data_IF_715319300911
#
_entry.id   IF_715319300911
#
_cell.length_a   1.000
_cell.length_b   1.000
_cell.length_c   1.000
_cell.angle_alpha   90.00
_cell.angle_beta   90.00
_cell.angle_gamma   90.00
#
_symmetry.space_group_name_H-M   'P 1'
#
loop_
_entity.id
_entity.type
_entity.pdbx_description
1 polymer ?
#
# COMPACT_ATOMS: atom_id res chain seq x y z
N UNK A 1 -19.10 -31.77 58.81
CA UNK A 1 -18.11 -32.01 57.91
C UNK A 1 -17.64 -30.63 57.31
N UNK A 2 -16.90 -29.84 58.58
CA UNK A 2 -15.40 -29.73 58.74
C UNK A 2 -14.97 -28.51 57.98
N UNK A 3 -14.47 -27.31 58.65
CA UNK A 3 -13.64 -26.24 58.33
C UNK A 3 -12.41 -26.69 58.44
N UNK A 4 -11.06 -26.60 57.52
CA UNK A 4 -9.78 -25.91 57.94
C UNK A 4 -9.15 -25.74 56.61
N UNK A 5 -8.53 -24.71 56.11
CA UNK A 5 -7.61 -23.47 56.29
C UNK A 5 -6.13 -24.55 56.18
N UNK A 6 -5.47 -24.53 54.98
CA UNK A 6 -4.05 -24.35 55.36
C UNK A 6 -3.09 -24.31 53.83
N UNK A 7 -2.14 -23.08 54.18
CA UNK A 7 -1.20 -22.85 53.44
C UNK A 7 -0.50 -23.27 52.01
N UNK A 8 -0.37 -21.50 51.76
CA UNK A 8 0.72 -20.79 50.83
C UNK A 8 2.45 -21.66 51.61
N UNK A 9 3.29 -22.04 50.90
CA UNK A 9 4.41 -21.16 51.00
C UNK A 9 5.34 -20.72 50.38
N UNK A 10 5.92 -19.39 50.40
CA UNK A 10 7.32 -18.87 49.68
C UNK A 10 8.04 -19.63 49.43
N UNK A 11 8.77 -19.66 48.10
CA UNK A 11 10.08 -19.96 47.59
C UNK A 11 10.65 -18.76 46.47
N UNK A 12 10.97 -18.28 46.52
CA UNK A 12 12.66 -16.87 46.69
C UNK A 12 13.29 -17.34 45.34
N UNK A 13 13.73 -15.98 45.37
CA UNK A 13 15.17 -15.85 44.75
C UNK A 13 15.36 -16.51 43.54
N UNK A 14 15.90 -15.43 42.76
CA UNK A 14 16.89 -14.78 42.27
C UNK A 14 17.17 -13.63 41.55
N UNK A 15 17.69 -12.10 41.80
CA UNK A 15 18.25 -11.03 41.50
C UNK A 15 19.65 -11.26 41.12
N UNK A 16 20.07 -10.13 40.31
CA UNK A 16 21.45 -10.16 40.08
C UNK A 16 22.09 -10.57 38.61
N UNK A 17 23.02 -10.20 38.26
CA UNK A 17 23.61 -8.83 37.95
C UNK A 17 23.48 -8.00 36.73
N UNK A 18 23.32 -6.31 36.21
CA UNK A 18 24.14 -6.02 35.61
C UNK A 18 25.92 -6.03 35.38
N UNK A 19 26.20 -5.55 33.99
CA UNK A 19 27.61 -5.48 33.99
C UNK A 19 27.91 -4.39 32.20
N UNK A 20 28.04 -3.39 32.33
CA UNK A 20 28.75 -2.49 31.78
C UNK A 20 29.91 -3.21 30.99
N UNK A 21 29.75 -3.06 29.30
CA UNK A 21 30.91 -3.24 28.47
C UNK A 21 31.36 -1.86 27.58
N UNK A 22 32.13 -1.28 28.05
CA UNK A 22 33.22 -0.38 27.45
C UNK A 22 33.18 -0.43 25.89
N UNK A 23 33.42 0.55 24.91
CA UNK A 23 34.00 0.86 23.50
C UNK A 23 35.71 -0.14 23.38
N UNK A 24 35.85 -0.43 22.70
CA UNK A 24 36.96 -1.42 21.83
C UNK A 24 37.60 -0.43 21.05
N UNK A 25 38.45 0.38 20.66
CA UNK A 25 38.90 0.56 19.18
C UNK A 25 40.07 -0.01 18.72
N UNK A 26 40.40 -0.66 18.00
CA UNK A 26 41.38 -1.10 16.72
C UNK A 26 40.82 -1.23 15.53
N UNK A 27 41.22 -0.41 14.74
CA UNK A 27 42.56 -0.05 14.49
C UNK A 27 42.87 -0.87 13.13
N UNK A 28 43.33 -0.50 11.68
CA UNK A 28 44.07 -1.44 11.09
C UNK A 28 43.79 -2.48 10.01
N UNK A 29 43.23 -1.86 8.24
CA UNK A 29 43.53 -2.62 7.39
C UNK A 29 43.75 -1.59 5.83
N UNK A 30 44.70 -1.33 6.03
CA UNK A 30 45.25 -0.79 4.36
C UNK A 30 44.51 -1.25 3.22
N UNK A 31 43.94 -0.52 2.37
CA UNK A 31 44.21 -0.97 0.79
C UNK A 31 44.13 0.27 0.21
N UNK A 32 45.83 -0.06 -0.76
CA UNK A 32 46.34 0.83 -1.02
C UNK A 32 45.71 1.12 -2.70
N UNK A 33 45.09 1.92 -3.26
CA UNK A 33 45.09 2.22 -5.02
C UNK A 33 44.93 3.44 -5.54
N UNK A 34 46.31 3.90 -5.87
CA UNK A 34 47.08 4.96 -6.84
C UNK A 34 45.91 5.27 -8.02
N UNK A 35 45.67 6.15 -7.60
CA UNK A 35 44.94 7.19 -8.83
C UNK A 35 46.12 8.23 -9.35
N UNK A 36 46.89 8.34 -10.75
CA UNK A 36 47.29 9.63 -10.86
C UNK A 36 46.07 10.59 -11.16
N UNK A 37 46.49 11.77 -11.06
CA UNK A 37 45.60 13.15 -11.17
C UNK A 37 46.32 13.34 -12.75
N UNK A 38 46.06 13.18 -14.11
CA UNK A 38 46.24 14.04 -15.23
C UNK A 38 45.42 14.99 -15.67
N UNK A 39 45.34 16.40 -15.06
CA UNK A 39 45.00 17.76 -15.13
C UNK A 39 45.35 18.24 -16.80
N UNK A 40 44.56 17.90 -17.85
CA UNK A 40 44.63 19.04 -18.54
C UNK A 40 43.61 19.05 -19.29
N UNK A 41 42.89 20.57 -18.92
CA UNK A 41 42.58 22.18 -19.51
C UNK A 41 41.71 21.73 -21.35
N UNK A 42 40.24 22.33 -20.85
CA UNK A 42 40.04 23.52 -21.85
C UNK A 42 39.07 22.84 -22.85
N UNK A 43 37.81 23.54 -23.10
CA UNK A 43 36.81 23.01 -24.08
C UNK A 43 35.60 22.46 -23.27
N UNK A 44 34.45 22.82 -23.08
CA UNK A 44 33.49 23.32 -23.69
C UNK A 44 32.45 24.16 -22.59
N UNK A 45 32.91 25.93 -23.34
CA UNK A 45 31.30 26.50 -22.90
C UNK A 45 29.80 26.10 -24.17
N UNK A 46 28.83 26.46 -22.86
CA UNK A 46 27.35 26.21 -23.92
C UNK A 46 26.80 25.05 -23.67
N UNK A 47 26.25 24.93 -22.64
CA UNK A 47 24.71 24.39 -22.52
C UNK A 47 23.97 24.93 -21.38
N UNK A 48 23.54 26.10 -21.69
CA UNK A 48 22.31 27.05 -21.23
C UNK A 48 20.81 25.92 -21.86
N UNK A 49 20.69 24.94 -20.92
CA UNK A 49 19.03 25.00 -20.35
C UNK A 49 18.95 23.43 -19.54
N UNK A 50 18.75 24.01 -18.20
CA UNK A 50 17.85 22.77 -17.72
C UNK A 50 16.77 22.13 -18.64
N UNK A 51 16.42 20.76 -18.00
CA UNK A 51 15.50 20.07 -18.92
C UNK A 51 14.08 20.85 -18.19
N UNK A 52 13.54 21.37 -18.76
CA UNK A 52 12.03 21.77 -18.25
C UNK A 52 11.45 20.49 -18.36
N UNK A 53 11.06 20.47 -17.21
CA UNK A 53 10.21 19.33 -16.19
C UNK A 53 8.88 19.61 -16.42
N UNK A 54 8.47 18.63 -17.19
CA UNK A 54 6.79 19.01 -17.59
C UNK A 54 6.09 19.55 -16.57
N UNK A 55 6.17 20.92 -16.24
CA UNK A 55 5.23 21.73 -15.75
C UNK A 55 3.79 21.59 -15.79
N UNK A 56 3.26 20.60 -15.09
CA UNK A 56 1.93 20.66 -15.66
C UNK A 56 0.99 21.48 -15.25
N UNK A 57 0.36 22.33 -16.02
CA UNK A 57 -0.68 23.65 -16.33
C UNK A 57 -1.30 23.88 -14.98
N UNK A 58 -1.16 24.44 -13.79
CA UNK A 58 -2.50 25.10 -13.20
C UNK A 58 -4.05 24.90 -13.93
N UNK A 59 -4.41 24.17 -13.76
CA UNK A 59 -5.85 24.14 -14.38
C UNK A 59 -6.41 23.22 -15.46
N UNK A 60 -5.81 22.19 -15.21
CA UNK A 60 -6.28 20.92 -16.20
C UNK A 60 -7.96 20.85 -15.33
N UNK A 61 -8.95 21.42 -17.10
CA UNK A 61 -10.17 21.05 -17.03
C UNK A 61 -11.13 20.01 -16.48
N UNK A 62 -11.59 20.22 -15.76
CA UNK A 62 -11.73 18.53 -15.54
C UNK A 62 -13.47 18.75 -16.07
N UNK A 63 -13.69 17.91 -16.90
CA UNK A 63 -14.41 17.75 -17.78
C UNK A 63 -15.84 17.36 -17.32
N UNK A 64 -16.77 18.59 -17.30
CA UNK A 64 -18.08 18.66 -16.77
C UNK A 64 -19.16 17.78 -17.29
N UNK A 65 -18.78 16.84 -17.75
CA UNK A 65 -19.27 15.88 -18.82
C UNK A 65 -20.06 14.92 -17.89
N UNK A 66 -21.43 14.35 -17.74
CA UNK A 66 -21.77 13.29 -16.56
C UNK A 66 -20.16 12.34 -16.45
N UNK A 67 -19.63 12.11 -17.00
CA UNK A 67 -18.86 11.14 -17.63
C UNK A 67 -17.44 11.09 -16.93
N UNK A 68 -16.92 12.71 -17.13
CA UNK A 68 -15.80 13.43 -16.86
C UNK A 68 -15.73 13.36 -15.28
N UNK A 69 -16.86 13.61 -14.42
CA UNK A 69 -17.24 14.21 -13.06
C UNK A 69 -17.30 13.05 -12.31
N UNK A 70 -17.76 11.55 -12.84
CA UNK A 70 -17.61 10.28 -12.37
C UNK A 70 -16.50 10.04 -12.46
N UNK A 71 -15.94 10.27 -13.37
CA UNK A 71 -14.34 9.54 -13.50
C UNK A 71 -13.92 10.54 -12.20
N UNK A 72 -13.64 12.09 -12.75
CA UNK A 72 -12.76 12.64 -11.30
C UNK A 72 -13.24 12.23 -9.68
N UNK A 73 -14.63 12.13 -9.42
CA UNK A 73 -14.77 11.27 -8.52
C UNK A 73 -14.14 10.15 -7.56
N UNK A 74 -14.06 8.96 -8.31
CA UNK A 74 -13.71 7.98 -8.87
C UNK A 74 -12.47 7.99 -8.62
N UNK A 75 -11.25 8.72 -9.36
CA UNK A 75 -10.14 9.07 -9.57
C UNK A 75 -9.43 9.82 -8.29
N UNK A 76 -10.45 10.43 -7.66
CA UNK A 76 -9.86 10.99 -6.22
C UNK A 76 -10.52 10.44 -5.04
N UNK A 77 -11.60 9.31 -5.24
CA UNK A 77 -11.75 8.58 -3.70
C UNK A 77 -11.16 7.17 -3.90
N UNK A 78 -10.90 6.69 -5.00
CA UNK A 78 -9.84 5.13 -4.90
C UNK A 78 -8.41 5.36 -4.15
N UNK A 79 -7.96 6.93 -4.59
CA UNK A 79 -6.34 6.66 -3.83
C UNK A 79 -6.74 6.98 -2.05
N UNK A 80 -7.68 8.05 -2.32
CA UNK A 80 -8.05 7.96 -0.86
C UNK A 80 -8.39 6.59 -0.07
N UNK A 81 -8.73 5.86 -0.58
CA UNK A 81 -9.19 4.42 -0.43
C UNK A 81 -7.89 3.79 0.06
N UNK A 82 -6.97 3.85 -0.55
CA UNK A 82 -5.81 2.95 -0.71
C UNK A 82 -4.90 3.48 0.77
N UNK A 83 -4.85 5.00 0.75
CA UNK A 83 -4.11 5.50 2.08
C UNK A 83 -4.85 4.76 3.22
N UNK A 84 -6.46 5.12 3.17
CA UNK A 84 -7.10 4.48 4.77
C UNK A 84 -6.61 2.80 4.61
N UNK A 85 -6.46 2.17 3.46
CA UNK A 85 -6.38 0.72 3.40
C UNK A 85 -5.03 0.90 4.18
N UNK A 86 -3.83 1.24 4.17
CA UNK A 86 -2.47 1.11 4.27
C UNK A 86 -2.46 1.50 5.79
N UNK A 87 -3.14 2.27 6.32
CA UNK A 87 -3.34 2.52 8.20
C UNK A 87 -4.12 1.03 8.77
N UNK A 88 -4.88 0.14 8.33
CA UNK A 88 -5.35 -0.67 9.06
C UNK A 88 -4.64 -1.87 8.86
N UNK A 89 -4.87 -2.66 9.87
CA UNK A 89 -4.36 -4.53 9.83
C UNK A 89 -5.50 -5.09 9.72
N UNK A 90 -5.74 -5.92 8.54
CA UNK A 90 -6.64 -6.85 7.86
C UNK A 90 -6.18 -8.22 8.27
N UNK A 91 -8.06 -8.70 8.61
CA UNK A 91 -7.46 -10.33 8.68
C UNK A 91 -8.18 -10.70 7.48
N UNK A 92 -7.84 -12.18 6.84
CA UNK A 92 -8.12 -12.81 5.58
C UNK A 92 -9.49 -12.31 5.67
N UNK A 93 -10.58 -12.63 6.40
CA UNK A 93 -12.57 -12.11 5.92
C UNK A 93 -12.19 -10.61 4.97
N UNK A 94 -11.80 -9.70 6.12
CA UNK A 94 -11.82 -8.07 5.50
C UNK A 94 -10.99 -8.03 4.10
N UNK A 95 -9.90 -8.65 3.96
CA UNK A 95 -9.17 -8.79 2.78
C UNK A 95 -10.15 -9.46 1.79
N UNK A 96 -10.64 -10.75 2.31
CA UNK A 96 -11.74 -11.37 0.62
C UNK A 96 -13.00 -10.51 0.73
N UNK A 97 -13.49 -9.60 1.87
CA UNK A 97 -14.73 -8.63 1.20
C UNK A 97 -14.41 -7.96 0.59
N UNK A 98 -13.08 -7.06 0.23
CA UNK A 98 -12.65 -5.92 -0.16
C UNK A 98 -12.27 -6.87 -1.40
N UNK A 99 -11.48 -8.22 -1.46
CA UNK A 99 -11.57 -8.29 -3.11
C UNK A 99 -13.19 -8.73 -3.82
N UNK A 100 -14.08 -8.89 -2.87
CA UNK A 100 -15.46 -9.19 -3.76
C UNK A 100 -16.36 -8.00 -4.12
N UNK A 101 -15.72 -7.12 -3.14
CA UNK A 101 -16.38 -5.41 -3.66
C UNK A 101 -15.08 -5.12 -4.57
N UNK A 102 -14.35 -5.39 -4.79
CA UNK A 102 -13.47 -4.57 -6.16
C UNK A 102 -14.04 -5.16 -7.67
N UNK A 103 -14.11 -6.67 -7.06
CA UNK A 103 -14.80 -7.04 -8.35
C UNK A 103 -15.97 -7.18 -8.97
N UNK A 104 -17.14 -6.56 -7.48
CA UNK A 104 -18.32 -5.70 -7.69
C UNK A 104 -18.25 -4.78 -8.54
N UNK A 105 -16.92 -3.38 -7.98
CA UNK A 105 -17.11 -2.15 -8.39
C UNK A 105 -16.02 -2.24 -10.00
N UNK A 106 -15.71 -3.30 -10.70
CA UNK A 106 -15.20 -2.72 -11.93
C UNK A 106 -16.07 -2.93 -13.01
N UNK A 107 -16.69 -3.57 -13.01
CA UNK A 107 -17.93 -3.13 -14.16
C UNK A 107 -19.05 -2.00 -14.15
N UNK A 108 -18.94 -1.66 -12.81
CA UNK A 108 -19.67 -0.13 -12.34
C UNK A 108 -18.53 1.09 -13.07
N UNK A 109 -17.55 0.64 -12.54
CA UNK A 109 -16.49 2.11 -12.58
C UNK A 109 -15.93 1.98 -13.67
N UNK A 110 -15.97 1.00 -14.80
CA UNK A 110 -15.93 0.97 -16.47
C UNK A 110 -16.88 1.85 -17.12
N UNK A 111 -18.11 0.99 -16.71
CA UNK A 111 -19.45 1.87 -16.92
C UNK A 111 -19.73 3.18 -16.77
N UNK A 112 -19.12 3.35 -15.28
CA UNK A 112 -19.18 5.12 -14.87
C UNK A 112 -18.01 5.57 -15.43
N UNK A 113 -17.03 5.42 -16.38
CA UNK A 113 -16.09 6.07 -16.58
C UNK A 113 -15.92 6.17 -18.27
N UNK A 114 -17.00 5.25 -19.08
CA UNK A 114 -17.41 5.07 -20.35
C UNK A 114 -16.80 6.19 -20.94
N UNK A 115 -15.91 6.25 -22.12
CA UNK A 115 -15.77 7.53 -22.92
C UNK A 115 -15.01 8.46 -22.14
N UNK A 116 -14.62 8.72 -20.92
CA UNK A 116 -13.68 9.58 -20.68
C UNK A 116 -12.22 8.65 -20.30
N UNK A 117 -11.34 10.20 -20.31
CA UNK A 117 -9.69 9.67 -20.89
C UNK A 117 -9.15 9.20 -19.56
N UNK A 118 -9.80 8.97 -17.86
CA UNK A 118 -9.55 8.51 -17.67
C UNK A 118 -10.02 7.00 -17.26
N UNK A 119 -10.31 6.40 -17.84
CA UNK A 119 -11.03 4.77 -17.87
C UNK A 119 -10.27 4.05 -17.33
N UNK A 120 -9.05 3.96 -17.73
CA UNK A 120 -7.64 2.98 -17.99
C UNK A 120 -6.86 3.53 -16.26
N UNK A 121 -6.96 4.91 -15.88
CA UNK A 121 -6.61 5.11 -14.51
C UNK A 121 -7.53 4.47 -13.52
N UNK A 122 -9.00 4.41 -14.12
CA UNK A 122 -10.06 4.15 -12.58
C UNK A 122 -9.60 2.51 -12.43
N UNK A 123 -9.41 1.68 -13.47
CA UNK A 123 -9.33 0.54 -13.48
C UNK A 123 -8.01 0.04 -12.61
N UNK A 124 -6.51 0.84 -12.97
CA UNK A 124 -5.50 1.02 -12.45
C UNK A 124 -5.61 1.08 -11.36
N UNK A 125 -6.46 1.56 -10.37
CA UNK A 125 -6.41 2.14 -9.41
C UNK A 125 -7.52 1.45 -8.45
N UNK A 126 -8.21 0.84 -8.93
CA UNK A 126 -9.02 -0.60 -8.40
C UNK A 126 -8.22 -1.86 -8.44
N UNK A 127 -6.91 -1.99 -8.96
CA UNK A 127 -5.94 -2.94 -9.30
C UNK A 127 -5.16 -2.55 -7.97
N UNK A 128 -4.86 -1.30 -7.60
CA UNK A 128 -4.02 -0.85 -6.79
C UNK A 128 -4.87 -0.76 -4.88
N UNK A 129 -6.48 -0.93 -5.29
CA UNK A 129 -6.80 -0.71 -3.49
C UNK A 129 -6.81 -2.24 -3.02
N UNK A 130 -6.73 -3.13 -4.57
CA UNK A 130 -6.25 -4.87 -4.11
C UNK A 130 -5.01 -5.26 -3.19
N UNK A 131 -4.32 -4.10 -4.02
CA UNK A 131 -3.00 -4.30 -3.83
C UNK A 131 -2.89 -4.03 -2.30
N UNK A 132 -3.24 -2.79 -2.11
CA UNK A 132 -3.32 -2.05 -0.68
C UNK A 132 -3.72 -2.73 0.51
N UNK A 133 -4.85 -3.58 -0.06
CA UNK A 133 -5.07 -4.18 0.77
C UNK A 133 -4.48 -5.71 1.32
N UNK A 134 -3.90 -6.02 0.10
CA UNK A 134 -3.03 -7.43 0.38
C UNK A 134 -1.88 -7.17 1.04
N UNK A 135 -1.13 -5.94 1.08
CA UNK A 135 0.20 -5.83 1.88
C UNK A 135 -0.24 -5.80 3.15
N UNK A 136 -1.69 -5.18 3.62
CA UNK A 136 -1.99 -5.28 5.02
C UNK A 136 -2.49 -6.29 5.72
N UNK A 137 -2.64 -7.15 4.70
CA UNK A 137 -3.38 -8.58 5.17
C UNK A 137 -2.56 -9.56 5.79
N UNK A 138 -2.72 -10.21 7.07
CA UNK A 138 -2.03 -10.19 8.02
C UNK A 138 -1.78 -12.46 7.20
N UNK A 139 -2.94 -13.11 6.65
CA UNK A 139 -3.00 -14.17 5.83
C UNK A 139 -3.73 -13.48 4.81
N UNK A 140 -2.94 -13.49 3.69
CA UNK A 140 -4.12 -13.00 2.23
C UNK A 140 -3.77 -14.30 1.63
N UNK A 141 -5.55 -14.34 1.34
CA UNK A 141 -5.72 -15.39 0.81
C UNK A 141 -6.99 -14.99 -0.65
N UNK A 142 -7.03 -15.09 -1.67
CA UNK A 142 -7.29 -14.59 -2.88
C UNK A 142 -8.98 -15.56 -2.35
N UNK A 143 -9.89 -15.72 -2.70
CA UNK A 143 -10.90 -16.44 -3.25
C UNK A 143 -10.44 -16.60 -4.82
N UNK A 144 -11.05 -17.74 -5.20
CA UNK A 144 -11.59 -18.27 -6.32
C UNK A 144 -12.44 -17.42 -7.28
N UNK A 145 -12.04 -16.76 -8.46
CA UNK A 145 -13.21 -16.12 -9.61
C UNK A 145 -14.87 -16.70 -9.40
N UNK A 146 -14.64 -18.06 -9.57
CA UNK A 146 -16.34 -18.96 -9.70
C UNK A 146 -16.81 -18.69 -8.31
N UNK A 147 -16.47 -18.59 -7.22
CA UNK A 147 -16.61 -17.77 -6.16
C UNK A 147 -17.52 -16.80 -5.64
N UNK A 148 -16.39 -15.82 -6.50
CA UNK A 148 -16.87 -14.53 -6.40
C UNK A 148 -18.17 -14.05 -6.95
N UNK A 149 -18.32 -14.72 -8.67
CA UNK A 149 -19.26 -14.49 -9.30
C UNK A 149 -20.46 -15.50 -8.88
N UNK A 150 -20.44 -16.34 -8.09
CA UNK A 150 -21.46 -16.71 -7.46
C UNK A 150 -21.86 -15.77 -6.14
N UNK A 151 -21.36 -15.54 -5.54
CA UNK A 151 -22.12 -14.52 -4.55
C UNK A 151 -22.40 -13.33 -5.36
N UNK A 152 -21.46 -13.15 -6.20
CA UNK A 152 -22.83 -11.81 -7.07
C UNK A 152 -23.85 -12.19 -8.00
N UNK A 153 -23.80 -13.66 -8.45
CA UNK A 153 -25.09 -14.08 -9.17
C UNK A 153 -26.03 -14.55 -8.31
N UNK A 154 -26.04 -15.22 -6.94
CA UNK A 154 -27.04 -15.00 -6.08
C UNK A 154 -27.70 -14.28 -5.61
N UNK A 155 -27.11 -13.48 -5.29
CA UNK A 155 -27.69 -11.55 -5.27
C UNK A 155 -28.39 -10.95 -5.59
N UNK A 156 -27.95 -11.05 -7.39
CA UNK A 156 -29.25 -10.79 -8.15
C UNK A 156 -30.47 -11.04 -8.74
N UNK A 157 -30.47 -12.66 -7.90
CA UNK A 157 -31.81 -13.27 -8.19
C UNK A 157 -33.04 -13.01 -7.00
N UNK A 158 -32.93 -12.14 -6.62
CA UNK A 158 -33.59 -11.21 -5.20
C UNK A 158 -34.08 -10.70 -5.94
N UNK A 159 -34.09 -9.90 -7.14
CA UNK A 159 -34.66 -8.42 -7.12
C UNK A 159 -35.99 -8.92 -7.89
N UNK A 160 -36.55 -9.97 -8.32
CA UNK A 160 -37.74 -10.14 -8.62
C UNK A 160 -38.68 -11.04 -8.20
N UNK A 161 -39.19 -11.39 -7.06
CA UNK A 161 -39.69 -11.85 -6.15
C UNK A 161 -41.06 -11.17 -5.36
#
# INVERSE_FOLDING_TARGET
LAATDLADPLGSRSSMPGHRRVPSAGSGASSSFDVTPNASRADIASASRPPSGGQGAPGQLVDTSRAGVKAAVLCAALPALCEALREQSLGRCAFQQIQLDVHFLRPHVLAAVEGAAEEGVALQLLEEVMAAAMERCTEPLLLETSVLDKILSNNAGTKGR
#
